data_IF_350970760322
#
_entry.id   IF_350970760322
#
_cell.length_a   1.000
_cell.length_b   1.000
_cell.length_c   1.000
_cell.angle_alpha   90.00
_cell.angle_beta   90.00
_cell.angle_gamma   90.00
#
_symmetry.space_group_name_H-M   'P 1'
#
loop_
_entity.id
_entity.type
_entity.pdbx_description
1 polymer ?
#
# COMPACT_ATOMS: atom_id res chain seq x y z
N UNK A 1 87.90 -10.39 -27.06
CA UNK A 1 87.29 -11.58 -27.48
C UNK A 1 86.27 -12.12 -26.31
N UNK A 2 85.02 -11.93 -26.07
CA UNK A 2 84.19 -13.25 -25.67
C UNK A 2 84.38 -14.10 -24.77
N UNK A 3 83.44 -14.01 -23.64
CA UNK A 3 82.68 -14.69 -22.74
C UNK A 3 81.95 -14.13 -21.36
N UNK A 4 80.63 -13.38 -21.40
CA UNK A 4 79.30 -14.18 -20.54
C UNK A 4 79.66 -15.02 -19.64
N UNK A 5 78.78 -14.13 -18.43
CA UNK A 5 78.31 -15.10 -17.93
C UNK A 5 77.78 -13.87 -16.79
N UNK A 6 76.14 -13.38 -16.87
CA UNK A 6 75.03 -13.68 -16.48
C UNK A 6 74.60 -13.95 -15.21
N UNK A 7 73.64 -12.43 -14.55
CA UNK A 7 73.15 -12.55 -13.25
C UNK A 7 72.13 -13.38 -13.37
N UNK A 8 71.58 -14.15 -12.89
CA UNK A 8 70.31 -14.75 -12.36
C UNK A 8 69.79 -13.94 -11.81
N UNK A 9 68.42 -13.09 -12.07
CA UNK A 9 67.81 -12.50 -11.17
C UNK A 9 66.37 -13.73 -11.21
N UNK A 10 66.16 -13.97 -9.99
CA UNK A 10 64.96 -14.63 -9.44
C UNK A 10 63.87 -13.74 -9.35
N UNK A 11 63.38 -13.72 -10.03
CA UNK A 11 61.35 -13.33 -10.24
C UNK A 11 60.73 -14.02 -10.03
N UNK A 12 60.18 -14.09 -8.79
CA UNK A 12 58.87 -15.28 -8.16
C UNK A 12 57.77 -14.22 -8.72
N UNK A 13 56.99 -15.17 -9.92
CA UNK A 13 55.67 -14.61 -10.00
C UNK A 13 54.62 -15.36 -9.29
N UNK A 14 53.73 -14.17 -8.51
CA UNK A 14 52.85 -14.49 -7.59
C UNK A 14 51.40 -14.59 -8.73
N UNK A 15 51.27 -16.00 -9.32
CA UNK A 15 49.97 -15.92 -9.93
C UNK A 15 48.95 -16.03 -8.63
N UNK A 16 48.20 -14.89 -8.57
CA UNK A 16 46.89 -14.78 -7.93
C UNK A 16 45.62 -15.39 -8.99
N UNK A 17 45.38 -16.86 -8.50
CA UNK A 17 44.05 -17.11 -8.87
C UNK A 17 43.05 -16.55 -8.48
N UNK A 18 42.55 -15.66 -9.39
CA UNK A 18 41.34 -15.31 -8.75
C UNK A 18 39.67 -15.80 -9.09
N UNK A 19 39.55 -17.23 -8.33
CA UNK A 19 38.29 -18.17 -8.69
C UNK A 19 37.38 -16.97 -8.78
N UNK A 20 36.96 -16.91 -9.95
CA UNK A 20 35.83 -15.91 -10.27
C UNK A 20 34.48 -16.47 -9.67
N UNK A 21 33.85 -16.17 -8.61
CA UNK A 21 32.17 -17.01 -8.10
C UNK A 21 31.90 -15.95 -9.17
N UNK A 22 30.59 -17.06 -9.97
CA UNK A 22 29.64 -16.26 -11.30
C UNK A 22 28.89 -15.27 -10.53
N UNK A 23 29.24 -13.97 -10.53
CA UNK A 23 28.34 -13.13 -11.17
C UNK A 23 26.93 -13.82 -11.78
N UNK A 24 25.90 -14.16 -11.26
CA UNK A 24 24.48 -14.23 -11.85
C UNK A 24 24.15 -13.08 -12.81
N UNK A 25 24.51 -12.98 -13.40
CA UNK A 25 23.98 -11.84 -14.69
C UNK A 25 22.52 -11.94 -14.27
N UNK A 26 21.88 -11.37 -13.51
CA UNK A 26 20.46 -11.20 -13.54
C UNK A 26 19.76 -10.87 -14.83
N UNK A 27 19.14 -12.03 -15.36
CA UNK A 27 18.16 -10.83 -17.05
C UNK A 27 17.85 -9.95 -16.80
N UNK A 28 18.26 -9.12 -17.87
CA UNK A 28 17.70 -7.45 -18.64
C UNK A 28 16.26 -7.63 -18.46
N UNK A 29 15.62 -8.95 -18.15
CA UNK A 29 14.02 -9.26 -18.73
C UNK A 29 13.18 -8.11 -17.37
N UNK A 30 12.38 -7.93 -18.45
CA UNK A 30 11.22 -6.84 -18.12
C UNK A 30 9.96 -7.76 -17.33
N UNK A 31 9.58 -7.13 -16.62
CA UNK A 31 8.76 -7.58 -15.37
C UNK A 31 7.41 -8.15 -16.22
N UNK A 32 6.91 -9.31 -16.26
CA UNK A 32 5.74 -9.95 -16.67
C UNK A 32 4.38 -8.98 -15.67
N UNK A 33 3.50 -9.07 -16.60
CA UNK A 33 1.75 -8.50 -16.13
C UNK A 33 1.60 -9.41 -14.74
N UNK A 34 2.39 -10.46 -14.08
CA UNK A 34 2.00 -11.28 -13.14
C UNK A 34 2.67 -10.74 -11.98
N UNK A 35 3.91 -10.11 -12.11
CA UNK A 35 5.21 -9.88 -11.34
C UNK A 35 4.18 -7.86 -11.41
N UNK A 36 4.21 -7.45 -12.46
CA UNK A 36 3.36 -6.07 -12.06
C UNK A 36 2.48 -5.82 -11.50
N UNK A 37 1.18 -6.86 -11.03
CA UNK A 37 0.27 -6.80 -10.53
C UNK A 37 0.85 -7.56 -8.96
N UNK A 38 1.56 -7.92 -8.52
CA UNK A 38 2.06 -8.23 -7.35
C UNK A 38 2.65 -6.74 -6.84
N UNK A 39 3.66 -5.84 -7.17
CA UNK A 39 4.23 -5.20 -7.11
C UNK A 39 2.91 -3.51 -7.02
N UNK A 40 2.10 -3.45 -8.10
CA UNK A 40 1.00 -2.87 -7.71
C UNK A 40 -0.10 -3.27 -6.48
N UNK A 41 -0.27 -4.38 -6.37
CA UNK A 41 -0.81 -4.78 -5.20
C UNK A 41 -0.54 -4.38 -3.78
N UNK A 42 0.88 -4.83 -3.58
CA UNK A 42 1.77 -4.21 -2.56
C UNK A 42 1.63 -2.96 -2.73
N UNK A 43 2.48 -2.28 -3.65
CA UNK A 43 2.49 -0.88 -3.15
C UNK A 43 1.25 -0.31 -3.27
N UNK A 44 -0.30 -0.55 -3.30
CA UNK A 44 -1.59 -0.37 -3.21
C UNK A 44 -1.45 -0.39 -1.81
N UNK A 45 -1.33 -1.54 -1.16
CA UNK A 45 -1.46 -2.00 0.36
C UNK A 45 -0.36 -1.03 0.98
N UNK A 46 0.92 -0.48 0.67
CA UNK A 46 0.93 0.67 1.65
C UNK A 46 0.35 2.20 1.52
N UNK A 47 -0.38 2.38 0.92
CA UNK A 47 -1.36 3.57 0.49
C UNK A 47 -2.47 2.98 1.65
N UNK A 48 -3.00 1.86 1.96
CA UNK A 48 -3.77 1.38 2.87
C UNK A 48 -3.57 1.54 4.10
N UNK A 49 -2.25 1.02 4.74
CA UNK A 49 -1.18 1.12 5.57
C UNK A 49 -1.54 2.75 6.33
N UNK A 50 -0.70 3.55 5.35
CA UNK A 50 -1.08 4.90 5.87
C UNK A 50 -2.23 5.40 6.37
N UNK A 51 -3.33 4.96 6.02
CA UNK A 51 -4.17 5.05 6.70
C UNK A 51 -4.81 4.60 7.54
N UNK A 52 -4.57 3.45 7.56
CA UNK A 52 -5.19 2.11 9.01
C UNK A 52 -4.12 2.52 10.10
N UNK A 53 -3.19 3.16 9.84
CA UNK A 53 -2.18 3.16 11.37
C UNK A 53 -2.74 4.71 11.59
N UNK A 54 -3.28 5.51 10.46
CA UNK A 54 -3.75 6.65 11.09
C UNK A 54 -5.39 6.68 12.34
N UNK A 55 -5.85 5.60 11.06
CA UNK A 55 -7.35 5.29 12.40
C UNK A 55 -7.14 4.25 13.22
N UNK A 56 -5.97 3.58 13.37
CA UNK A 56 -5.55 2.94 14.72
C UNK A 56 -5.36 3.96 15.62
N UNK A 57 -4.01 5.28 15.32
CA UNK A 57 -4.05 6.39 16.34
C UNK A 57 -5.53 7.15 17.04
N UNK A 58 -6.31 7.10 15.95
CA UNK A 58 -7.73 7.72 16.03
C UNK A 58 -8.61 6.96 17.24
N UNK A 59 -8.46 5.69 16.51
CA UNK A 59 -9.07 4.94 17.52
C UNK A 59 -8.46 4.78 19.28
N UNK A 60 -7.32 4.89 19.31
CA UNK A 60 -6.54 4.85 20.71
C UNK A 60 -7.28 6.17 21.36
N UNK A 61 -7.28 7.65 20.38
CA UNK A 61 -7.71 8.78 20.99
C UNK A 61 -9.16 8.50 21.75
N UNK A 62 -9.71 8.15 20.57
CA UNK A 62 -11.56 7.95 20.92
C UNK A 62 -11.64 6.80 22.01
N UNK A 63 -11.26 5.70 22.07
CA UNK A 63 -10.72 4.69 23.56
C UNK A 63 -10.62 5.75 24.34
N UNK A 64 -10.22 7.00 24.73
CA UNK A 64 -10.13 7.69 26.00
C UNK A 64 -11.67 7.82 26.52
N UNK A 65 -12.18 7.97 25.81
CA UNK A 65 -13.87 8.64 25.99
C UNK A 65 -14.47 7.40 25.91
N UNK A 66 -14.63 6.57 24.45
CA UNK A 66 -14.99 5.43 24.50
C UNK A 66 -14.90 3.96 25.20
N UNK A 67 -15.18 3.40 26.14
CA UNK A 67 -14.71 2.40 27.27
C UNK A 67 -14.71 1.42 26.42
N UNK A 68 -15.59 0.77 25.45
CA UNK A 68 -16.21 0.33 23.92
C UNK A 68 -14.38 -0.43 23.12
N UNK A 69 -14.02 0.81 22.81
CA UNK A 69 -12.59 0.76 22.18
C UNK A 69 -11.80 0.28 22.84
N UNK A 70 -11.11 -0.81 22.58
CA UNK A 70 -9.95 -1.55 22.91
C UNK A 70 -9.13 -1.02 22.80
N UNK A 71 -8.33 0.10 23.65
CA UNK A 71 -7.07 0.68 23.43
C UNK A 71 -5.89 -0.24 22.87
N UNK A 72 -5.45 -1.24 23.55
CA UNK A 72 -4.32 -2.36 23.40
C UNK A 72 -4.61 -3.01 22.65
N UNK A 73 -5.72 -3.04 21.73
CA UNK A 73 -5.73 -3.63 20.41
C UNK A 73 -5.44 -2.80 19.40
N UNK A 74 -5.86 -1.81 19.43
CA UNK A 74 -5.33 -0.75 18.93
C UNK A 74 -3.66 -0.34 18.70
N UNK A 75 -3.04 -0.65 19.66
CA UNK A 75 -1.74 -0.48 20.02
C UNK A 75 -1.34 -2.04 19.19
N UNK A 76 -1.67 -3.21 19.61
CA UNK A 76 -0.96 -4.45 18.91
C UNK A 76 -1.53 -4.32 16.85
N UNK A 77 -2.57 -3.59 16.65
CA UNK A 77 -2.75 -3.28 15.39
C UNK A 77 -2.01 -2.25 14.18
N UNK A 78 -1.90 -1.00 15.19
CA UNK A 78 -0.65 -0.32 14.87
C UNK A 78 0.96 -1.34 14.63
N UNK A 79 0.90 -1.80 15.16
CA UNK A 79 2.54 -2.14 16.01
C UNK A 79 2.37 -3.31 14.27
N UNK A 80 1.33 -3.92 13.64
CA UNK A 80 1.49 -4.86 12.93
C UNK A 80 1.80 -4.19 11.56
N UNK A 81 0.60 -3.21 11.28
CA UNK A 81 0.42 -1.87 10.48
C UNK A 81 2.10 -1.63 10.07
N UNK A 82 2.61 -1.48 11.32
CA UNK A 82 4.09 -0.25 10.73
C UNK A 82 4.77 -1.20 10.65
N UNK A 83 5.18 -2.73 11.23
CA UNK A 83 5.88 -3.58 10.42
C UNK A 83 5.95 -4.05 9.58
N UNK A 84 4.47 -4.56 8.97
CA UNK A 84 3.87 -4.52 7.36
C UNK A 84 4.22 -3.35 6.37
N UNK A 85 4.46 -2.71 6.92
CA UNK A 85 4.48 -1.42 6.26
C UNK A 85 5.83 -1.58 5.70
N UNK A 86 7.08 -1.39 6.54
CA UNK A 86 8.63 -1.88 6.60
C UNK A 86 9.09 -3.06 5.70
N UNK A 87 8.57 -4.05 6.05
CA UNK A 87 8.19 -5.53 5.41
C UNK A 87 8.50 -5.37 3.78
N UNK A 88 6.97 -4.73 2.99
CA UNK A 88 6.76 -4.67 2.26
C UNK A 88 7.46 -3.47 1.54
N UNK A 89 8.23 -2.11 1.96
CA UNK A 89 8.91 -1.30 1.54
C UNK A 89 10.13 -1.46 1.16
N UNK A 90 10.76 -2.63 2.14
CA UNK A 90 12.09 -3.29 1.69
C UNK A 90 11.89 -4.15 0.80
N UNK A 91 11.38 -5.40 0.73
CA UNK A 91 10.96 -6.16 -0.46
C UNK A 91 10.84 -5.11 -1.85
N UNK A 92 9.82 -4.37 -1.91
CA UNK A 92 10.35 -3.58 -2.97
C UNK A 92 11.36 -2.88 -3.64
N UNK A 93 12.48 -2.60 -2.84
CA UNK A 93 13.45 -2.41 -2.90
C UNK A 93 14.60 -3.37 -3.39
N UNK A 94 14.55 -4.06 -2.32
CA UNK A 94 15.78 -5.33 -2.39
C UNK A 94 15.30 -6.43 -2.80
N UNK A 95 13.90 -6.73 -3.51
CA UNK A 95 13.09 -8.02 -3.37
C UNK A 95 13.27 -9.04 -2.59
N UNK A 96 11.69 -10.04 -2.49
CA UNK A 96 11.60 -10.72 -1.11
C UNK A 96 10.61 -11.76 -1.69
N UNK A 97 11.58 -12.89 -1.83
CA UNK A 97 10.65 -14.10 -2.20
C UNK A 97 9.40 -14.53 -1.96
N UNK A 98 9.62 -14.45 -0.55
CA UNK A 98 7.99 -14.66 0.66
C UNK A 98 6.90 -13.36 -0.58
N UNK A 99 7.57 -12.18 -0.68
CA UNK A 99 6.11 -11.55 -1.24
C UNK A 99 6.39 -11.59 -2.65
N UNK A 100 6.82 -12.17 -2.93
CA UNK A 100 7.09 -12.42 -4.80
C UNK A 100 7.54 -10.80 -5.60
N UNK A 101 8.40 -10.42 -5.07
CA UNK A 101 9.13 -9.49 -5.46
C UNK A 101 10.75 -9.46 -5.56
N UNK A 102 11.05 -9.23 -7.03
CA UNK A 102 12.30 -9.25 -7.50
C UNK A 102 12.85 -8.06 -6.82
N UNK A 103 14.22 -7.47 -6.79
CA UNK A 103 14.91 -6.28 -6.59
C UNK A 103 14.37 -5.29 -7.25
N UNK A 104 13.84 -3.82 -7.21
CA UNK A 104 13.80 -2.78 -7.86
C UNK A 104 14.57 -2.40 -9.13
N UNK A 105 14.22 -2.52 -10.01
CA UNK A 105 14.90 -1.87 -11.51
C UNK A 105 14.52 -0.72 -11.67
N UNK A 106 15.52 0.06 -12.33
CA UNK A 106 15.29 1.51 -12.95
C UNK A 106 15.46 2.13 -12.06
N UNK A 107 16.28 3.78 -12.53
CA UNK A 107 16.83 4.47 -11.63
C UNK A 107 15.72 5.32 -10.46
N UNK A 108 14.27 5.54 -11.68
CA UNK A 108 13.37 6.38 -11.41
C UNK A 108 12.61 5.44 -10.36
N UNK A 109 12.34 4.10 -10.55
CA UNK A 109 11.51 3.58 -9.19
C UNK A 109 12.29 3.54 -8.20
N UNK A 110 13.75 3.07 -8.33
CA UNK A 110 14.60 3.56 -6.79
C UNK A 110 14.57 4.36 -6.35
N UNK A 111 14.59 5.62 -7.11
CA UNK A 111 14.56 7.03 -6.37
C UNK A 111 13.71 7.60 -5.99
N UNK A 112 12.00 6.56 -6.40
CA UNK A 112 11.15 6.79 -5.98
C UNK A 112 10.73 5.94 -4.22
N UNK A 113 11.02 4.96 -4.16
CA UNK A 113 10.92 4.27 -3.43
C UNK A 113 11.93 4.41 -1.95
N UNK A 114 12.56 5.08 -2.33
CA UNK A 114 14.10 5.62 -1.75
C UNK A 114 13.11 6.94 -0.98
N UNK A 115 12.85 8.24 -1.51
CA UNK A 115 11.70 9.33 -1.03
C UNK A 115 10.99 8.22 0.11
N UNK A 116 10.14 7.39 -0.64
CA UNK A 116 9.24 7.16 0.30
C UNK A 116 10.01 6.38 1.75
N UNK A 117 11.04 5.91 1.72
CA UNK A 117 11.62 5.29 2.67
C UNK A 117 12.10 6.38 3.29
N UNK A 118 12.75 7.58 3.12
CA UNK A 118 13.21 8.30 3.67
C UNK A 118 12.09 9.19 4.78
N UNK A 119 11.33 9.20 3.77
CA UNK A 119 9.87 9.97 4.15
C UNK A 119 9.38 9.32 5.90
N UNK A 120 9.39 7.81 5.48
CA UNK A 120 9.13 6.57 6.41
C UNK A 120 9.74 6.16 7.97
N UNK A 121 11.21 7.01 7.65
CA UNK A 121 11.89 7.21 8.61
C UNK A 121 11.99 8.10 9.39
N UNK A 122 11.35 9.32 8.81
CA UNK A 122 10.84 10.19 10.01
C UNK A 122 9.86 10.55 10.65
N UNK A 123 8.74 9.19 9.84
CA UNK A 123 7.47 9.33 10.55
C UNK A 123 7.14 8.11 11.41
N UNK A 124 7.94 7.34 11.38
CA UNK A 124 8.14 5.58 12.04
C UNK A 124 8.47 6.53 13.70
N UNK A 125 9.63 7.25 14.47
CA UNK A 125 9.39 7.92 15.41
C UNK A 125 8.48 8.07 16.56
N UNK A 126 7.54 8.54 15.52
CA UNK A 126 6.15 8.53 15.92
C UNK A 126 5.11 8.04 16.45
N UNK A 127 5.21 6.58 15.46
CA UNK A 127 4.75 5.91 15.56
C UNK A 127 4.89 4.94 17.03
N UNK A 128 6.62 5.04 16.99
CA UNK A 128 7.07 4.46 18.07
C UNK A 128 7.13 5.19 19.52
N UNK A 129 6.96 6.83 19.53
CA UNK A 129 6.13 7.26 20.59
C UNK A 129 4.97 6.44 20.89
N UNK A 130 3.93 6.50 20.25
CA UNK A 130 2.59 6.12 20.54
C UNK A 130 2.34 4.74 20.78
N UNK A 131 3.35 3.93 20.48
CA UNK A 131 3.14 2.92 20.67
C UNK A 131 3.84 2.26 22.27
N UNK A 132 4.67 3.28 22.84
CA UNK A 132 5.87 3.60 23.90
C UNK A 132 4.86 4.12 25.06
N UNK A 133 4.14 5.28 24.56
CA UNK A 133 3.97 6.49 25.31
C UNK A 133 2.60 5.85 26.50
N UNK A 134 2.79 5.86 28.07
CA UNK A 134 1.83 6.42 28.70
C UNK A 134 1.40 7.41 28.68
N UNK A 135 0.12 7.48 27.91
CA UNK A 135 -0.80 8.83 28.28
C UNK A 135 -0.14 10.31 27.93
N UNK A 136 0.33 10.76 27.19
CA UNK A 136 0.90 11.65 26.43
C UNK A 136 1.37 11.77 25.07
N UNK A 137 -0.21 11.31 24.39
CA UNK A 137 0.72 11.14 22.94
C UNK A 137 -0.54 11.87 21.86
N UNK A 138 -0.21 13.14 21.14
CA UNK A 138 -1.11 13.67 20.10
C UNK A 138 -1.49 13.17 19.30
N UNK A 139 -1.72 12.16 19.53
CA UNK A 139 -2.69 10.83 18.55
C UNK A 139 -3.37 11.58 16.86
N UNK A 140 -3.89 12.68 16.83
CA UNK A 140 -3.92 13.87 16.18
C UNK A 140 -2.64 14.16 15.50
N UNK A 141 -1.81 14.66 15.88
CA UNK A 141 -0.67 15.33 15.16
C UNK A 141 0.40 13.91 14.63
N UNK A 142 0.22 12.93 14.86
CA UNK A 142 0.73 11.97 14.65
C UNK A 142 0.02 11.47 13.38
N UNK A 143 -1.21 11.32 13.42
CA UNK A 143 -2.35 10.28 12.05
C UNK A 143 -2.03 11.68 11.16
N UNK A 144 -1.70 12.54 11.14
CA UNK A 144 -1.63 14.28 10.33
C UNK A 144 -0.21 13.72 9.38
N UNK A 145 0.71 13.31 10.24
CA UNK A 145 2.01 13.46 9.43
C UNK A 145 1.93 11.89 8.42
N UNK A 146 0.99 11.63 8.28
CA UNK A 146 0.59 10.21 7.13
C UNK A 146 0.30 11.07 5.94
N UNK A 147 0.07 12.09 5.91
CA UNK A 147 -1.00 12.69 4.40
C UNK A 147 0.51 13.05 3.80
N UNK A 148 1.64 13.50 4.05
CA UNK A 148 3.12 13.06 2.91
C UNK A 148 3.03 12.11 2.67
N UNK A 149 3.32 11.14 3.28
CA UNK A 149 3.40 9.85 3.11
C UNK A 149 2.36 9.11 2.06
N UNK A 150 1.18 8.86 2.24
CA UNK A 150 0.11 8.56 1.66
C UNK A 150 0.20 9.44 -0.13
N UNK A 151 0.87 10.59 -0.22
CA UNK A 151 1.03 11.30 -1.47
C UNK A 151 2.15 10.51 -1.92
N UNK A 152 3.54 10.11 -1.18
CA UNK A 152 4.45 9.80 -1.82
C UNK A 152 4.32 8.46 -2.41
N UNK A 153 3.85 7.81 -1.69
CA UNK A 153 3.08 6.39 -2.19
C UNK A 153 2.07 6.05 -3.77
N UNK A 154 1.55 6.95 -3.79
CA UNK A 154 0.45 7.11 -4.61
C UNK A 154 1.23 7.72 -5.92
N UNK A 155 2.41 8.69 -5.43
CA UNK A 155 3.30 8.87 -6.87
C UNK A 155 3.90 7.33 -7.31
N UNK A 156 4.01 6.71 -6.00
CA UNK A 156 4.51 5.04 -6.78
C UNK A 156 4.16 4.43 -7.24
N UNK A 157 2.49 4.20 -7.59
CA UNK A 157 1.88 3.49 -7.66
C UNK A 157 1.43 4.01 -8.74
N UNK A 158 1.22 5.19 -9.10
CA UNK A 158 1.24 5.76 -10.62
C UNK A 158 2.88 5.32 -11.64
N UNK A 159 3.47 5.47 -10.97
CA UNK A 159 4.82 5.36 -12.00
C UNK A 159 4.77 3.37 -12.52
N UNK A 160 4.83 2.64 -11.27
CA UNK A 160 4.64 1.39 -10.87
C UNK A 160 3.31 1.16 -12.25
N UNK A 161 2.09 1.83 -12.27
CA UNK A 161 1.02 1.36 -13.16
C UNK A 161 1.70 1.56 -14.99
N UNK A 162 2.26 2.94 -14.89
CA UNK A 162 2.51 3.71 -16.04
C UNK A 162 4.06 2.55 -16.91
N UNK A 163 4.90 2.12 -16.10
CA UNK A 163 5.61 1.18 -16.77
C UNK A 163 5.10 -0.28 -16.66
N UNK A 164 4.11 -1.13 -16.02
CA UNK A 164 3.53 -1.54 -16.17
C UNK A 164 2.79 -1.63 -17.49
N UNK A 165 2.45 -0.94 -17.85
CA UNK A 165 1.20 -0.91 -19.01
C UNK A 165 2.39 -0.36 -20.25
N UNK A 166 3.94 0.18 -20.01
CA UNK A 166 4.64 -0.29 -21.20
C UNK A 166 4.98 -1.01 -21.41
N UNK A 167 5.40 -1.96 -20.53
CA UNK A 167 6.37 -3.22 -20.57
C UNK A 167 5.32 -4.89 -20.68
N UNK A 168 3.80 -4.53 -19.95
CA UNK A 168 3.41 -5.78 -20.07
C UNK A 168 1.96 -5.28 -21.20
N UNK A 169 1.53 -4.17 -21.32
CA UNK A 169 0.29 -3.80 -22.85
C UNK A 169 -1.03 -3.85 -22.06
N UNK A 170 -1.07 -4.88 -20.48
CA UNK A 170 -2.46 -5.08 -19.74
C UNK A 170 -2.83 -3.88 -19.34
N UNK A 171 -4.22 -3.96 -19.30
CA UNK A 171 -5.12 -2.97 -18.10
C UNK A 171 -5.16 -3.33 -16.92
N UNK A 172 -4.91 -4.77 -16.64
CA UNK A 172 -4.90 -5.66 -15.42
C UNK A 172 -4.52 -4.81 -14.15
N UNK A 173 -3.33 -4.47 -14.04
CA UNK A 173 -2.48 -3.24 -13.49
C UNK A 173 -3.45 -1.87 -13.22
N UNK A 174 -4.04 -1.75 -13.86
CA UNK A 174 -4.77 -0.39 -13.75
C UNK A 174 -6.49 -1.27 -12.82
N UNK A 175 -6.93 -1.62 -13.20
CA UNK A 175 -7.86 -2.63 -12.58
C UNK A 175 -7.36 -3.07 -11.11
N UNK A 176 -6.10 -3.61 -10.79
CA UNK A 176 -5.83 -4.01 -9.38
C UNK A 176 -4.99 -2.64 -8.80
N UNK A 177 -4.89 -1.53 -9.08
CA UNK A 177 -4.71 -0.35 -8.71
C UNK A 177 -5.96 -0.22 -8.20
N UNK A 178 -7.14 0.11 -9.15
CA UNK A 178 -8.06 0.99 -8.20
C UNK A 178 -9.26 -0.35 -7.31
N UNK A 179 -8.88 -1.58 -7.52
CA UNK A 179 -9.21 -1.93 -6.95
C UNK A 179 -8.76 -2.24 -5.40
N UNK A 180 -7.47 -1.77 -5.49
CA UNK A 180 -6.88 -1.80 -4.51
C UNK A 180 -6.89 -0.55 -3.54
N UNK A 181 -7.68 0.62 -4.47
CA UNK A 181 -7.91 2.27 -4.02
C UNK A 181 -9.27 1.57 -3.23
N UNK A 182 -10.11 0.79 -2.76
CA UNK A 182 -11.25 0.31 -2.45
C UNK A 182 -10.78 -0.07 -1.17
N UNK A 183 -9.82 -0.65 -0.27
CA UNK A 183 -9.20 -1.04 0.88
C UNK A 183 -8.63 0.17 1.66
N UNK A 184 -7.77 1.16 0.88
CA UNK A 184 -7.71 2.74 1.49
C UNK A 184 -8.59 3.14 1.12
N UNK A 185 -9.71 3.74 0.53
CA UNK A 185 -10.89 4.42 0.83
C UNK A 185 -11.73 4.21 2.21
N UNK A 186 -12.02 2.85 2.31
CA UNK A 186 -12.61 1.78 3.49
C UNK A 186 -12.37 2.50 4.88
N UNK A 187 -10.22 2.39 4.77
CA UNK A 187 -9.47 2.50 6.22
C UNK A 187 -9.82 4.31 6.43
N UNK A 188 -9.87 5.11 5.12
CA UNK A 188 -9.73 6.94 4.89
C UNK A 188 -11.11 7.19 5.49
N UNK A 189 -11.91 6.66 5.07
CA UNK A 189 -13.62 6.92 5.46
C UNK A 189 -14.16 6.29 7.26
N UNK A 190 -13.25 5.37 7.62
CA UNK A 190 -13.17 5.42 8.65
C UNK A 190 -12.47 6.14 9.96
N UNK A 191 -11.10 6.64 9.52
CA UNK A 191 -10.27 7.60 9.68
C UNK A 191 -11.02 9.05 9.88
N UNK A 192 -11.79 9.77 8.75
CA UNK A 192 -12.38 10.66 8.33
C UNK A 192 -13.42 11.02 9.12
N UNK A 193 -14.65 10.01 9.40
CA UNK A 193 -15.43 10.03 10.60
C UNK A 193 -15.24 9.92 12.06
N UNK A 194 -13.88 9.23 12.31
CA UNK A 194 -12.94 9.32 13.51
C UNK A 194 -12.56 10.80 14.20
N UNK A 195 -11.99 11.84 12.98
CA UNK A 195 -11.83 12.82 12.91
C UNK A 195 -12.70 13.97 13.03
N UNK A 196 -14.22 13.54 12.70
CA UNK A 196 -15.38 14.67 12.85
C UNK A 196 -15.68 14.21 14.04
N UNK A 197 -15.72 12.89 14.45
CA UNK A 197 -15.77 12.74 15.78
C UNK A 197 -15.50 13.21 16.93
N UNK A 198 -13.93 13.64 17.21
CA UNK A 198 -13.03 14.23 17.77
C UNK A 198 -12.88 15.81 17.17
N UNK A 199 -13.68 15.86 16.57
CA UNK A 199 -14.39 17.36 16.43
C UNK A 199 -13.01 18.42 15.83
N UNK A 200 -12.56 17.29 14.70
CA UNK A 200 -11.87 17.99 13.46
C UNK A 200 -12.66 18.42 12.43
N UNK A 201 -12.12 19.16 11.33
CA UNK A 201 -13.15 19.26 10.52
C UNK A 201 -12.89 18.36 9.31
N UNK A 202 -13.77 17.16 8.88
CA UNK A 202 -13.46 16.12 7.92
C UNK A 202 -14.82 15.79 6.39
N UNK A 203 -15.67 16.65 7.01
CA UNK A 203 -17.49 15.91 6.68
C UNK A 203 -16.90 15.86 5.07
N UNK A 204 -16.58 17.05 4.85
CA UNK A 204 -16.39 16.94 3.18
C UNK A 204 -15.69 16.17 2.36
N UNK A 205 -14.29 15.51 3.36
CA UNK A 205 -13.25 14.80 3.22
C UNK A 205 -14.05 13.43 2.90
N UNK A 206 -15.00 13.15 4.15
CA UNK A 206 -15.88 11.69 4.18
C UNK A 206 -16.45 11.48 2.69
N UNK A 207 -17.50 12.68 2.70
CA UNK A 207 -18.18 12.54 1.04
C UNK A 207 -18.04 11.90 0.08
N UNK A 208 -16.66 13.03 -0.23
CA UNK A 208 -15.40 12.91 -1.49
C UNK A 208 -15.15 11.17 -1.59
N UNK A 209 -14.28 10.98 -0.14
CA UNK A 209 -14.13 9.27 -0.64
C UNK A 209 -15.44 8.37 -0.36
N UNK A 210 -16.75 8.76 0.07
CA UNK A 210 -17.86 7.68 -0.35
C UNK A 210 -18.32 7.76 -1.77
N UNK A 211 -17.92 9.32 -2.47
CA UNK A 211 -18.76 9.40 -3.61
C UNK A 211 -17.51 8.56 -4.77
N UNK A 212 -15.72 8.86 -4.11
CA UNK A 212 -14.68 7.85 -4.97
C UNK A 212 -14.96 6.26 -5.03
N UNK A 213 -15.58 6.00 -3.58
CA UNK A 213 -15.58 4.53 -3.25
C UNK A 213 -16.85 3.79 -4.83
N UNK A 214 -18.23 4.55 -4.05
CA UNK A 214 -18.98 4.20 -5.06
C UNK A 214 -18.89 4.20 -6.40
N UNK A 215 -18.03 5.48 -7.33
CA UNK A 215 -17.84 5.77 -8.49
C UNK A 215 -16.95 4.58 -9.14
N UNK A 216 -15.94 3.81 -8.26
CA UNK A 216 -15.64 2.91 -8.59
C UNK A 216 -15.83 1.50 -8.75
N UNK A 217 -16.73 1.22 -7.64
CA UNK A 217 -17.61 -0.13 -7.39
C UNK A 217 -18.25 -0.21 -8.76
N UNK A 218 -19.27 1.01 -8.98
CA UNK A 218 -19.66 1.21 -10.24
C UNK A 218 -18.56 0.48 -11.46
N UNK A 219 -17.64 0.99 -11.61
CA UNK A 219 -16.98 1.05 -12.84
C UNK A 219 -16.62 -0.09 -12.80
N UNK A 220 -15.79 -0.61 -11.36
CA UNK A 220 -15.67 -2.48 -11.44
C UNK A 220 -16.30 -3.25 -12.23
N UNK A 221 -17.73 -3.25 -11.67
CA UNK A 221 -18.82 -3.96 -11.86
C UNK A 221 -19.20 -4.05 -13.24
N UNK A 222 -19.38 -3.11 -13.78
CA UNK A 222 -20.35 -3.07 -15.15
C UNK A 222 -19.46 -1.99 -16.11
N UNK A 223 -17.91 -1.74 -15.85
CA UNK A 223 -17.32 -0.82 -16.79
C UNK A 223 -17.53 0.83 -16.90
N UNK A 224 -16.72 1.39 -16.73
CA UNK A 224 -17.16 2.86 -16.51
C UNK A 224 -15.69 3.97 -16.44
N UNK A 225 -16.00 5.00 -16.79
CA UNK A 225 -14.76 6.38 -16.48
C UNK A 225 -14.97 6.63 -15.00
N UNK A 226 -13.86 6.00 -14.10
CA UNK A 226 -13.79 7.14 -12.78
C UNK A 226 -12.53 7.65 -12.87
N UNK A 227 -13.23 8.70 -11.37
CA UNK A 227 -12.05 10.35 -11.42
C UNK A 227 -10.93 9.58 -10.62
N UNK A 228 -9.83 10.22 -10.88
CA UNK A 228 -8.44 10.35 -10.25
C UNK A 228 -8.55 11.30 -9.14
N UNK A 229 -7.45 11.08 -7.82
CA UNK A 229 -7.50 12.16 -7.21
C UNK A 229 -7.11 14.23 -8.12
N UNK A 230 -6.36 13.77 -8.99
CA UNK A 230 -6.13 14.81 -9.70
C UNK A 230 -6.66 15.08 -10.81
N UNK A 231 -7.92 14.85 -10.46
CA UNK A 231 -9.43 14.95 -11.55
C UNK A 231 -9.64 14.24 -12.89
N UNK A 232 -8.71 13.48 -13.46
CA UNK A 232 -8.35 12.97 -14.49
C UNK A 232 -9.21 11.66 -14.73
N UNK A 233 -9.97 11.90 -15.37
CA UNK A 233 -10.97 10.31 -16.11
C UNK A 233 -10.02 8.82 -16.56
N UNK A 234 -10.04 7.81 -16.03
CA UNK A 234 -9.91 6.74 -15.77
C UNK A 234 -11.00 5.74 -16.42
N UNK A 235 -10.80 5.15 -17.67
CA UNK A 235 -11.60 3.98 -18.23
C UNK A 235 -11.31 2.49 -17.39
N UNK A 236 -12.42 1.91 -16.82
CA UNK A 236 -12.39 0.83 -16.26
C UNK A 236 -12.95 -0.17 -17.31
N UNK A 237 -12.66 -1.32 -17.41
CA UNK A 237 -12.86 -2.39 -18.44
C UNK A 237 -14.26 -3.08 -17.03
N UNK A 238 -15.18 -3.31 -17.61
CA UNK A 238 -15.88 -4.72 -17.15
C UNK A 238 -15.53 -5.89 -16.68
N UNK A 239 -15.82 -6.21 -15.26
CA UNK A 239 -15.52 -7.53 -14.82
C UNK A 239 -16.38 -8.53 -15.91
N UNK A 240 -15.83 -9.30 -15.82
CA UNK A 240 -16.53 -11.10 -16.63
C UNK A 240 -16.45 -12.02 -15.82
N UNK A 241 -15.70 -12.20 -15.33
CA UNK A 241 -15.28 -13.54 -14.21
C UNK A 241 -16.27 -13.02 -13.60
N UNK A 242 -17.21 -14.64 -13.04
CA UNK A 242 -18.69 -14.53 -12.50
C UNK A 242 -18.36 -14.83 -10.50
N UNK A 243 -16.94 -15.14 -10.51
CA UNK A 243 -16.53 -15.28 -9.05
C UNK A 243 -16.10 -14.10 -8.52
N UNK A 244 -15.55 -13.50 -9.46
CA UNK A 244 -15.44 -11.62 -9.05
C UNK A 244 -16.25 -10.83 -8.58
N UNK A 245 -17.58 -11.24 -9.74
CA UNK A 245 -18.93 -10.26 -9.62
C UNK A 245 -19.41 -10.90 -8.37
N UNK A 246 -19.98 -11.97 -7.94
CA UNK A 246 -20.19 -12.39 -6.62
C UNK A 246 -19.50 -11.53 -5.70
N UNK A 247 -18.11 -11.76 -5.14
CA UNK A 247 -17.40 -11.12 -4.54
C UNK A 247 -17.59 -9.35 -4.47
N UNK A 248 -17.62 -8.81 -5.44
CA UNK A 248 -17.79 -7.83 -5.50
C UNK A 248 -19.17 -7.29 -5.59
N UNK A 249 -20.03 -7.67 -5.38
CA UNK A 249 -21.43 -7.96 -4.96
C UNK A 249 -21.55 -8.05 -3.85
N UNK A 250 -21.08 -8.93 -2.90
CA UNK A 250 -20.86 -9.45 -1.23
C UNK A 250 -20.43 -8.05 -0.72
N UNK A 251 -19.20 -7.19 -1.83
CA UNK A 251 -18.87 -6.12 -0.81
C UNK A 251 -19.39 -4.65 -1.02
N UNK A 252 -20.15 -4.69 -2.33
CA UNK A 252 -21.58 -3.50 -2.15
C UNK A 252 -22.83 -4.13 -1.55
N UNK A 253 -22.72 -5.35 -1.45
CA UNK A 253 -24.28 -5.55 -0.09
C UNK A 253 -23.95 -4.57 1.27
N UNK A 254 -22.35 -5.42 1.84
CA UNK A 254 -21.73 -4.55 2.93
C UNK A 254 -21.79 -3.27 3.46
N UNK A 255 -20.88 -2.63 1.71
CA UNK A 255 -21.00 -1.15 1.56
C UNK A 255 -22.42 -0.89 1.46
N UNK A 256 -23.29 -1.07 1.54
CA UNK A 256 -24.73 -0.25 1.85
C UNK A 256 -24.93 -0.05 3.41
N UNK A 257 -24.92 -0.96 4.35
CA UNK A 257 -24.70 -0.63 5.60
C UNK A 257 -23.08 -0.07 6.37
N UNK A 258 -22.36 -0.15 5.87
CA UNK A 258 -20.89 0.98 6.18
C UNK A 258 -21.53 2.52 5.90
N UNK A 259 -21.60 2.48 4.54
CA UNK A 259 -22.33 4.06 4.32
C UNK A 259 -23.62 4.54 5.23
N UNK A 260 -24.72 3.67 5.48
CA UNK A 260 -25.37 4.26 6.62
C UNK A 260 -24.94 4.71 7.75
N UNK A 261 -23.79 4.08 8.14
CA UNK A 261 -23.11 4.37 9.44
C UNK A 261 -22.65 5.83 9.12
N UNK A 262 -21.78 5.89 8.08
CA UNK A 262 -20.94 6.94 7.99
C UNK A 262 -21.90 8.59 7.30
N UNK A 263 -23.28 8.22 7.15
CA UNK A 263 -24.20 9.25 6.92
C UNK A 263 -25.14 9.46 8.22
N UNK A 264 -25.21 8.32 8.84
CA UNK A 264 -26.10 8.55 10.37
C UNK A 264 -25.03 9.49 11.32
N UNK A 265 -25.83 10.00 12.67
CA UNK A 265 -25.37 10.79 13.65
C UNK A 265 -23.98 10.32 13.81
N UNK A 266 -22.77 11.15 14.30
CA UNK A 266 -21.19 10.62 14.66
C UNK A 266 -21.47 10.80 15.79
N UNK A 267 -22.02 9.50 16.44
CA UNK A 267 -21.38 9.26 17.88
C UNK A 267 -21.18 8.18 18.39
N UNK A 268 -21.05 8.18 19.98
CA UNK A 268 -19.87 6.54 19.96
C UNK A 268 -20.65 5.24 19.70
N UNK A 269 -21.72 5.28 19.33
CA UNK A 269 -22.63 3.84 19.12
C UNK A 269 -21.83 3.41 17.67
N UNK A 270 -22.69 4.51 16.76
CA UNK A 270 -21.75 4.12 15.24
C UNK A 270 -20.29 4.31 15.11
N UNK A 271 -19.66 5.01 15.96
CA UNK A 271 -18.13 4.75 15.79
C UNK A 271 -17.69 3.28 16.09
N UNK A 272 -18.42 2.76 17.09
CA UNK A 272 -18.11 1.26 17.59
C UNK A 272 -18.38 0.41 16.27
N UNK A 273 -20.01 0.70 15.96
CA UNK A 273 -20.05 -0.23 14.78
C UNK A 273 -19.72 0.10 13.48
N UNK A 274 -19.10 1.06 13.11
CA UNK A 274 -18.11 1.40 12.17
C UNK A 274 -16.92 1.30 12.37
N UNK A 275 -15.91 0.87 13.72
CA UNK A 275 -14.39 0.35 13.29
C UNK A 275 -15.01 -1.00 13.28
N UNK A 276 -15.93 -1.82 14.05
CA UNK A 276 -16.34 -3.38 13.98
C UNK A 276 -16.34 -3.51 11.79
N UNK A 277 -17.01 -2.84 11.56
CA UNK A 277 -17.73 -3.17 10.10
C UNK A 277 -16.54 -2.27 9.10
N UNK A 278 -15.81 -1.48 9.47
CA UNK A 278 -14.59 -1.41 8.46
C UNK A 278 -13.47 -2.47 8.42
N UNK A 279 -13.21 -3.00 9.10
CA UNK A 279 -12.41 -4.70 9.30
C UNK A 279 -12.95 -5.41 8.58
N UNK A 280 -14.07 -5.85 9.05
CA UNK A 280 -15.44 -6.78 7.92
C UNK A 280 -14.80 -6.78 5.95
N UNK A 281 -15.56 -5.45 6.05
CA UNK A 281 -15.18 -4.65 4.60
C UNK A 281 -14.01 -4.49 4.21
N UNK A 282 -13.28 -4.38 4.57
CA UNK A 282 -11.60 -4.58 4.55
C UNK A 282 -10.92 -6.08 4.07
N UNK A 283 -11.57 -6.76 4.57
CA UNK A 283 -11.30 -8.39 4.18
C UNK A 283 -11.56 -8.70 3.04
N UNK A 284 -13.20 -8.15 2.63
CA UNK A 284 -13.83 -8.68 1.47
C UNK A 284 -13.43 -8.48 0.40
N UNK A 285 -12.49 -6.51 0.53
CA UNK A 285 -12.13 -6.08 -0.18
C UNK A 285 -10.57 -6.64 -0.53
N UNK A 286 -9.96 -7.42 0.38
CA UNK A 286 -8.54 -7.64 0.05
C UNK A 286 -8.61 -9.17 -1.22
N UNK A 287 -10.14 -10.14 -0.49
CA UNK A 287 -10.17 -10.85 -1.25
C UNK A 287 -10.42 -10.33 -3.25
N UNK A 288 -11.67 -9.71 -3.41
CA UNK A 288 -11.20 -9.04 -4.49
C UNK A 288 -10.23 -8.69 -5.22
N UNK A 289 -9.38 -8.37 -4.70
CA UNK A 289 -8.03 -7.75 -4.91
C UNK A 289 -7.42 -8.89 -5.34
N UNK A 290 -6.88 -9.65 -4.14
CA UNK A 290 -6.34 -11.44 -4.61
C UNK A 290 -6.84 -12.08 -6.04
N UNK A 291 -8.56 -11.77 -5.91
CA UNK A 291 -8.81 -12.54 -7.14
C UNK A 291 -8.52 -11.71 -8.81
N UNK A 292 -8.29 -10.15 -8.78
CA UNK A 292 -7.54 -10.01 -9.97
C UNK A 292 -6.60 -10.12 -9.69
N UNK A 293 -5.56 -10.22 -9.29
CA UNK A 293 -4.03 -10.06 -9.34
C UNK A 293 -3.64 -11.82 -9.52
N UNK A 294 -4.93 -13.15 -9.17
CA UNK A 294 -4.27 -13.99 -9.56
C UNK A 294 -4.92 -14.62 -11.19
N UNK A 295 -6.66 -13.96 -11.58
CA UNK A 295 -7.11 -13.79 -12.50
C UNK A 295 -7.01 -12.71 -13.57
N UNK A 296 -5.88 -12.38 -14.01
CA UNK A 296 -5.35 -11.03 -14.84
C UNK A 296 -6.01 -11.39 -16.25
N UNK A 297 -6.59 -12.27 -16.69
CA UNK A 297 -7.51 -12.61 -17.99
C UNK A 297 -8.67 -12.32 -17.80
N UNK A 298 -9.35 -11.93 -16.37
CA UNK A 298 -10.75 -12.00 -16.33
C UNK A 298 -11.40 -10.77 -16.76
N UNK A 299 -10.85 -9.58 -17.42
CA UNK A 299 -11.17 -8.37 -17.83
C UNK A 299 -11.72 -8.50 -19.04
#
# INVERSE_FOLDING_TARGET
MTRKNSISALSVFLIFLIAGYPVQAFSTEKYSAKEWGVIINLSGRQRMLTQKMSKELLLMAAGEHIRAIDVQDNYRELLKSSALFDHILDGLLQGDAELGLRPAKGADVRARLKAIKDMWIQFRPSIDIALTSEGNVDYFKVASQSLPLLNEVNKAVKLFEKKAMRESGKKVSTVINYAGRQRMLIQKMAKEMLLVYLKHENRENLFRSMWMFEETMRALMDGDSITTIDGKKVRLPQTRDKAILAQLAKVRDMWQSFRSLLNDEINEENIIKMSAMNMKLLREMDIVVKMYEVNQDSL
#
